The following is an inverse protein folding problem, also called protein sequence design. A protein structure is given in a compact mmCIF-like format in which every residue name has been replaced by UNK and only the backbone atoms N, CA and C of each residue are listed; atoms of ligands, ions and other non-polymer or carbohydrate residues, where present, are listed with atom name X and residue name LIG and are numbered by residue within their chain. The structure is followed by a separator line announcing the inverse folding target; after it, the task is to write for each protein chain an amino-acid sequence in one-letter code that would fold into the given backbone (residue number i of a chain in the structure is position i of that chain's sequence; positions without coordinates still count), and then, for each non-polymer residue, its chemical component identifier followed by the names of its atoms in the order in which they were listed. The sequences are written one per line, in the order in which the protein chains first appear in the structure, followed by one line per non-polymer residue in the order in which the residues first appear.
data_IF_929379243677
#
_entry.id   IF_929379243677
#
_cell.length_a   1.000
_cell.length_b   1.000
_cell.length_c   1.000
_cell.angle_alpha   90.00
_cell.angle_beta   90.00
_cell.angle_gamma   90.00
#
_symmetry.space_group_name_H-M   'P 1'
#
loop_
_entity.id
_entity.type
_entity.pdbx_description
1 polymer ?
#
# COMPACT_ATOMS: atom_id res chain seq x y z
N UNK A 1 2.97 -12.06 7.79
CA UNK A 1 4.32 -11.30 7.92
C UNK A 1 3.73 -10.07 7.25
N UNK A 2 4.35 -8.80 7.40
CA UNK A 2 3.82 -7.59 6.44
C UNK A 2 4.38 -7.66 4.79
N UNK A 3 3.55 -7.30 4.21
CA UNK A 3 3.43 -7.53 2.67
C UNK A 3 4.91 -7.35 2.68
N UNK A 4 5.52 -7.88 1.16
CA UNK A 4 6.81 -7.18 0.97
C UNK A 4 7.03 -6.45 0.24
N UNK A 5 7.84 -5.75 -0.50
CA UNK A 5 8.15 -5.21 -1.35
C UNK A 5 7.85 -5.20 -2.71
N UNK A 6 7.80 -6.22 -3.07
CA UNK A 6 7.55 -7.54 -4.37
C UNK A 6 6.54 -7.84 -4.21
N UNK A 7 5.50 -7.84 -3.28
CA UNK A 7 4.23 -8.02 -3.60
C UNK A 7 3.36 -6.96 -3.72
N UNK A 8 3.76 -5.84 -3.00
CA UNK A 8 3.57 -4.17 -3.32
C UNK A 8 3.60 -4.32 -4.87
N UNK A 9 4.61 -4.23 -5.22
CA UNK A 9 4.88 -4.06 -6.68
C UNK A 9 3.78 -4.73 -7.17
N UNK A 10 3.79 -6.13 -7.12
CA UNK A 10 2.96 -7.06 -7.99
C UNK A 10 1.39 -6.32 -8.07
N UNK A 11 0.67 -6.34 -6.83
CA UNK A 11 -0.71 -5.00 -6.31
C UNK A 11 -0.85 -4.09 -6.99
N UNK A 12 0.32 -3.28 -7.20
CA UNK A 12 -0.04 -2.11 -8.02
C UNK A 12 0.27 -2.31 -9.72
N UNK A 13 1.04 -3.08 -9.86
CA UNK A 13 0.77 -3.83 -11.75
C UNK A 13 -0.50 -4.50 -12.22
N UNK A 14 -0.95 -4.85 -10.98
CA UNK A 14 -2.30 -5.73 -10.89
C UNK A 14 -3.30 -4.74 -11.21
N UNK A 15 -3.18 -3.70 -10.21
CA UNK A 15 -4.04 -2.45 -10.37
C UNK A 15 -4.32 -1.83 -11.53
N UNK A 16 -2.95 -1.51 -11.90
CA UNK A 16 -3.06 -0.72 -13.61
C UNK A 16 -3.24 -1.43 -14.94
N UNK A 17 -2.77 -2.77 -14.44
CA UNK A 17 -3.65 -4.19 -15.50
C UNK A 17 -4.89 -4.33 -15.24
N UNK A 18 -5.76 -4.51 -14.82
CA UNK A 18 -6.94 -4.62 -14.40
C UNK A 18 -8.33 -3.39 -15.23
N UNK A 19 -7.52 -2.33 -14.91
CA UNK A 19 -8.19 -0.94 -15.12
C UNK A 19 -7.77 0.11 -16.06
N UNK A 20 -6.70 -0.10 -16.57
CA UNK A 20 -5.74 0.53 -17.85
C UNK A 20 -5.93 -0.04 -18.91
N UNK A 21 -6.32 -1.04 -19.11
CA UNK A 21 -6.34 -1.58 -20.20
C UNK A 21 -7.89 -2.11 -20.41
N UNK A 22 -8.85 -2.09 -19.64
CA UNK A 22 -10.09 -1.86 -19.72
C UNK A 22 -10.48 -0.76 -21.04
N UNK A 23 -10.94 -1.02 -22.19
CA UNK A 23 -11.65 0.22 -22.75
C UNK A 23 -13.17 0.15 -22.61
N UNK A 24 -13.59 -0.14 -21.73
CA UNK A 24 -15.33 -0.53 -21.72
C UNK A 24 -15.18 0.93 -20.22
N UNK A 25 -14.15 1.16 -19.77
CA UNK A 25 -13.82 1.87 -18.40
C UNK A 25 -13.54 3.04 -18.98
N UNK A 26 -14.46 4.40 -18.26
CA UNK A 26 -13.91 5.48 -18.61
C UNK A 26 -12.49 5.83 -17.91
N UNK A 27 -11.49 6.83 -18.20
CA UNK A 27 -10.39 7.32 -17.61
C UNK A 27 -10.60 7.85 -16.34
N UNK A 28 -11.17 8.40 -16.32
CA UNK A 28 -11.67 9.50 -14.40
C UNK A 28 -12.04 8.34 -13.42
N UNK A 29 -12.72 6.89 -13.79
CA UNK A 29 -13.41 5.72 -12.98
C UNK A 29 -12.48 4.89 -13.13
N UNK A 30 -11.79 4.56 -13.98
CA UNK A 30 -10.07 3.65 -13.78
C UNK A 30 -9.26 4.78 -13.00
N UNK A 31 -8.95 5.80 -12.75
CA UNK A 31 -8.03 6.61 -12.04
C UNK A 31 -9.10 6.53 -10.91
N UNK A 32 -9.91 6.52 -9.98
CA UNK A 32 -10.44 6.36 -9.23
C UNK A 32 -10.39 5.04 -8.67
N UNK A 33 -10.28 4.09 -9.56
CA UNK A 33 -10.22 2.78 -8.89
C UNK A 33 -8.98 2.30 -8.98
N UNK A 34 -7.89 2.63 -9.54
CA UNK A 34 -6.78 2.38 -9.15
C UNK A 34 -6.10 3.37 -8.08
N UNK A 35 -6.53 4.23 -7.77
CA UNK A 35 -6.05 5.03 -6.42
C UNK A 35 -6.29 4.07 -5.25
N UNK A 36 -7.92 3.57 -5.17
CA UNK A 36 -8.65 2.88 -4.54
C UNK A 36 -7.48 1.79 -3.97
N UNK A 37 -7.41 1.26 -5.38
CA UNK A 37 -6.91 -0.03 -5.24
C UNK A 37 -4.85 -0.19 -4.45
N UNK A 38 -4.47 0.64 -4.85
CA UNK A 38 -2.85 1.70 -4.67
C UNK A 38 -3.29 1.84 -2.91
N UNK A 39 -4.05 2.59 -2.04
CA UNK A 39 -4.21 2.86 -1.14
C UNK A 39 -4.28 2.27 0.04
N UNK A 40 -5.20 0.81 -0.94
CA UNK A 40 -5.52 -0.52 0.03
C UNK A 40 -3.41 -1.68 0.07
N UNK A 41 -3.19 -1.60 -1.48
CA UNK A 41 -1.92 -2.03 -1.16
C UNK A 41 -0.50 -1.77 -0.25
N UNK A 42 -0.28 -0.28 -0.20
CA UNK A 42 0.25 0.68 0.72
C UNK A 42 -0.54 0.25 1.80
N UNK A 43 -1.71 0.32 2.72
CA UNK A 43 -1.84 -0.28 3.54
C UNK A 43 -1.26 -1.38 3.88
N UNK A 44 -1.58 -2.50 2.77
CA UNK A 44 -1.24 -3.87 3.45
C UNK A 44 0.32 -3.90 3.90
N UNK A 45 1.03 -2.97 2.99
CA UNK A 45 2.56 -2.67 2.75
C UNK A 45 2.85 -2.58 4.18
N UNK A 46 2.64 -0.72 4.66
CA UNK A 46 2.45 -0.87 6.45
C UNK A 46 2.40 -1.27 7.43
N UNK A 47 0.80 -2.08 7.38
CA UNK A 47 0.58 -2.38 8.50
C UNK A 47 1.49 -3.77 8.30
N UNK A 48 1.72 -3.75 9.89
CA UNK A 48 2.46 -5.21 10.48
C UNK A 48 4.01 -4.64 10.11
N UNK A 49 4.52 -3.60 9.90
CA UNK A 49 5.87 -3.33 9.90
C UNK A 49 6.37 -2.23 10.89
N UNK A 50 7.35 -2.84 11.57
CA UNK A 50 7.54 -2.36 12.62
C UNK A 50 8.52 -1.12 12.71
N UNK A 51 8.63 0.04 13.59
CA UNK A 51 8.77 1.20 13.64
C UNK A 51 9.96 1.33 15.04
N UNK A 52 10.78 1.73 14.60
CA UNK A 52 11.56 2.53 16.02
C UNK A 52 11.21 3.83 16.16
N UNK A 53 11.06 4.33 16.96
CA UNK A 53 10.79 5.70 17.61
C UNK A 53 11.91 5.95 18.79
N UNK A 54 11.86 7.17 19.57
CA UNK A 54 12.11 7.58 20.34
C UNK A 54 11.16 8.02 21.73
N UNK A 55 11.10 7.71 22.74
CA UNK A 55 10.71 7.91 23.92
C UNK A 55 10.86 9.26 24.16
N UNK A 56 9.89 10.03 25.01
CA UNK A 56 10.25 11.91 25.75
C UNK A 56 11.53 11.10 26.87
N UNK A 57 11.79 9.95 27.17
CA UNK A 57 12.85 9.97 28.14
C UNK A 57 14.13 9.19 27.17
N UNK A 58 13.97 9.82 25.97
CA UNK A 58 15.44 9.08 25.34
C UNK A 58 15.35 7.37 25.06
N UNK A 59 14.53 6.59 25.55
CA UNK A 59 15.07 4.78 25.48
C UNK A 59 14.29 5.09 23.72
N UNK A 60 15.03 3.99 23.28
CA UNK A 60 14.44 3.35 21.83
C UNK A 60 13.14 2.67 22.32
N UNK A 61 11.90 3.17 21.45
CA UNK A 61 10.82 2.07 21.29
C UNK A 61 10.44 1.13 20.11
N UNK A 62 10.04 -0.17 19.80
CA UNK A 62 9.68 -0.82 18.81
C UNK A 62 7.95 -0.62 18.75
N UNK A 63 7.53 -0.12 17.52
CA UNK A 63 6.26 -0.53 17.79
C UNK A 63 5.94 -0.96 16.59
N UNK A 64 4.55 -1.72 16.31
CA UNK A 64 4.07 -2.60 15.07
C UNK A 64 2.97 -1.34 14.54
N UNK A 65 3.10 -0.49 13.20
CA UNK A 65 1.80 -0.40 12.95
C UNK A 65 0.61 -1.12 12.74
N UNK A 66 -0.54 -0.59 13.73
CA UNK A 66 -1.99 -1.67 13.39
C UNK A 66 -2.96 -0.70 11.96
#
# INVERSE_FOLDING_TARGET
MPFTQQQLQDAIEEAYDAESNNPNINPEQARKRIAQKLASAISSFVIGRQTTGVSSDGASVTTTIQ
#
